data_IF_316225319758
#
_entry.id   IF_316225319758
#
_cell.length_a   1.000
_cell.length_b   1.000
_cell.length_c   1.000
_cell.angle_alpha   90.00
_cell.angle_beta   90.00
_cell.angle_gamma   90.00
#
_symmetry.space_group_name_H-M   'P 1'
#
loop_
_entity.id
_entity.type
_entity.pdbx_description
1 polymer ?
#
# COMPACT_ATOMS: atom_id res chain seq x y z
N UNK A 1 -17.29 -31.74 -6.74
CA UNK A 1 -16.71 -30.80 -5.75
C UNK A 1 -17.61 -30.30 -5.10
N UNK A 2 -17.82 -29.93 -3.57
CA UNK A 2 -18.21 -28.90 -3.08
C UNK A 2 -17.83 -27.62 -3.22
N UNK A 3 -18.94 -26.91 -4.04
CA UNK A 3 -18.38 -25.60 -4.13
C UNK A 3 -18.38 -24.88 -2.50
N UNK A 4 -17.21 -24.56 -1.79
CA UNK A 4 -17.76 -23.98 -0.75
C UNK A 4 -18.48 -22.54 -1.06
N UNK A 5 -19.35 -22.87 -0.07
CA UNK A 5 -19.79 -21.73 0.15
C UNK A 5 -19.42 -20.43 0.86
N UNK A 6 -19.72 -19.46 -0.02
CA UNK A 6 -19.15 -18.31 0.16
C UNK A 6 -19.15 -17.62 1.90
N UNK A 7 -18.09 -17.25 2.63
CA UNK A 7 -18.51 -16.71 4.07
C UNK A 7 -19.64 -15.78 4.42
N UNK A 8 -19.89 -15.96 5.25
CA UNK A 8 -21.03 -14.79 6.15
C UNK A 8 -20.38 -13.44 5.99
N UNK A 9 -20.77 -12.47 6.46
CA UNK A 9 -20.47 -11.31 6.89
C UNK A 9 -20.24 -11.70 8.66
N UNK A 10 -20.69 -12.08 9.09
CA UNK A 10 -20.18 -13.02 10.26
C UNK A 10 -18.85 -13.21 10.76
N UNK A 11 -18.28 -14.27 9.69
CA UNK A 11 -17.32 -15.03 9.64
C UNK A 11 -16.36 -13.82 8.60
N UNK A 12 -16.36 -12.94 8.04
CA UNK A 12 -15.40 -12.18 7.34
C UNK A 12 -15.01 -11.30 8.82
N UNK A 13 -15.83 -11.08 9.73
CA UNK A 13 -15.55 -10.23 10.65
C UNK A 13 -14.87 -10.62 11.41
N UNK A 14 -15.23 -12.28 11.92
CA UNK A 14 -14.46 -12.61 12.99
C UNK A 14 -13.11 -13.28 12.76
N UNK A 15 -12.88 -13.48 10.98
CA UNK A 15 -11.34 -13.54 10.41
C UNK A 15 -10.58 -12.44 10.72
N UNK A 16 -11.77 -10.84 10.62
CA UNK A 16 -10.59 -9.73 10.72
C UNK A 16 -10.08 -9.21 12.01
N UNK A 17 -10.92 -9.69 12.99
CA UNK A 17 -11.22 -9.50 14.58
C UNK A 17 -11.04 -10.09 15.29
N UNK A 18 -11.10 -11.72 15.14
CA UNK A 18 -11.30 -12.75 16.37
C UNK A 18 -12.64 -12.68 16.64
N UNK A 19 -12.84 -13.80 17.70
CA UNK A 19 -13.97 -14.54 17.78
C UNK A 19 -14.98 -13.52 18.93
N UNK A 20 -14.54 -12.57 19.40
CA UNK A 20 -14.91 -11.72 20.34
C UNK A 20 -15.56 -10.34 19.50
N UNK A 21 -15.66 -10.42 17.91
CA UNK A 21 -15.99 -9.18 17.26
C UNK A 21 -17.48 -8.82 17.23
N UNK A 22 -18.15 -7.76 16.88
CA UNK A 22 -19.07 -7.19 16.86
C UNK A 22 -19.71 -7.84 16.01
N UNK A 23 -21.48 -7.76 15.97
CA UNK A 23 -22.27 -8.76 15.06
C UNK A 23 -22.15 -8.10 13.91
N UNK A 24 -22.42 -8.65 12.63
CA UNK A 24 -22.26 -8.37 10.95
C UNK A 24 -23.46 -6.76 11.09
N UNK A 25 -23.32 -5.68 10.66
CA UNK A 25 -24.13 -4.46 10.46
C UNK A 25 -24.75 -5.32 9.17
N UNK A 26 -26.29 -4.26 9.46
CA UNK A 26 -26.87 -4.86 8.17
C UNK A 26 -26.74 -3.81 7.07
N UNK A 27 -26.23 -2.83 7.26
CA UNK A 27 -25.46 -1.81 6.24
C UNK A 27 -24.16 -2.94 5.11
N UNK A 28 -24.84 -3.98 4.65
CA UNK A 28 -23.61 -4.94 4.13
C UNK A 28 -23.65 -4.89 2.60
N UNK A 29 -22.76 -4.88 2.13
CA UNK A 29 -22.84 -4.67 0.50
C UNK A 29 -21.31 -5.31 -0.44
N UNK A 30 -21.47 -5.78 -1.56
CA UNK A 30 -20.52 -6.71 -2.37
C UNK A 30 -18.77 -5.78 -2.37
N UNK A 31 -19.02 -4.85 -1.93
CA UNK A 31 -17.73 -4.13 -1.68
C UNK A 31 -17.22 -4.19 -1.03
N UNK A 32 -17.75 -4.09 0.66
CA UNK A 32 -17.65 -4.38 2.31
C UNK A 32 -16.92 -5.62 2.39
N UNK A 33 -17.71 -6.41 1.48
CA UNK A 33 -17.33 -8.20 1.29
C UNK A 33 -15.69 -8.20 0.89
N UNK A 34 -15.72 -7.79 -0.27
CA UNK A 34 -14.66 -7.90 -1.07
C UNK A 34 -13.39 -6.97 -0.49
N UNK A 35 -13.64 -5.87 0.04
CA UNK A 35 -12.64 -5.31 1.44
C UNK A 35 -12.03 -6.18 2.34
N UNK A 36 -13.27 -6.37 2.88
CA UNK A 36 -12.71 -7.89 4.01
C UNK A 36 -12.75 -9.01 3.90
N UNK A 37 -12.20 -9.45 2.37
CA UNK A 37 -11.37 -10.60 1.72
C UNK A 37 -10.17 -10.15 1.60
N UNK A 38 -9.76 -8.88 1.60
CA UNK A 38 -8.22 -8.50 1.16
C UNK A 38 -7.11 -9.66 1.90
N UNK A 39 -6.16 -9.49 0.87
CA UNK A 39 -4.91 -10.33 1.41
C UNK A 39 -3.63 -9.89 0.36
N UNK A 40 -2.57 -9.50 1.31
CA UNK A 40 -1.50 -9.41 0.32
C UNK A 40 -0.84 -10.50 0.03
N UNK A 41 -1.05 -10.36 -0.89
CA UNK A 41 -0.22 -11.82 -2.01
C UNK A 41 1.42 -11.74 -2.45
N UNK A 42 2.23 -12.95 -1.86
CA UNK A 42 3.31 -12.51 -2.43
C UNK A 42 4.11 -13.79 -3.09
N UNK A 43 3.13 -14.39 -4.01
CA UNK A 43 3.49 -16.24 -4.97
C UNK A 43 2.61 -16.03 -6.05
N UNK A 44 3.35 -15.70 -7.46
CA UNK A 44 2.65 -15.14 -8.57
C UNK A 44 2.61 -15.98 -9.25
N UNK A 45 1.76 -16.51 -10.39
CA UNK A 45 2.61 -17.04 -11.94
C UNK A 45 2.80 -16.13 -12.89
N UNK A 46 3.60 -16.87 -14.00
CA UNK A 46 4.39 -15.98 -14.46
C UNK A 46 3.62 -15.20 -15.69
N UNK A 47 2.34 -15.18 -15.85
CA UNK A 47 1.11 -15.13 -16.99
C UNK A 47 1.08 -13.57 -16.73
N UNK A 48 1.64 -12.25 -17.33
CA UNK A 48 1.57 -11.36 -17.94
C UNK A 48 0.09 -10.64 -17.73
N UNK A 49 0.69 -9.83 -16.88
CA UNK A 49 -1.11 -8.91 -16.73
C UNK A 49 -1.18 -7.95 -18.45
N UNK A 50 -2.12 -8.10 -18.76
CA UNK A 50 -2.94 -7.69 -20.07
C UNK A 50 -2.97 -6.17 -20.08
N UNK A 51 -3.00 -5.27 -21.05
CA UNK A 51 -3.08 -3.92 -21.00
C UNK A 51 -4.11 -3.45 -20.80
N UNK A 52 -5.56 -4.61 -21.12
CA UNK A 52 -6.90 -4.02 -21.07
C UNK A 52 -6.73 -4.10 -19.61
N UNK A 53 -6.52 -5.26 -18.78
CA UNK A 53 -6.62 -5.59 -17.57
C UNK A 53 -5.79 -4.26 -17.15
N UNK A 54 -4.62 -3.64 -17.22
CA UNK A 54 -3.99 -2.63 -16.73
C UNK A 54 -4.92 -1.16 -16.76
N UNK A 55 -5.37 -1.08 -17.99
CA UNK A 55 -6.27 0.28 -18.18
C UNK A 55 -7.28 0.59 -17.52
N UNK A 56 -8.34 -0.75 -17.12
CA UNK A 56 -9.46 -0.90 -16.38
C UNK A 56 -9.17 -0.48 -14.83
N UNK A 57 -7.85 -1.20 -14.34
CA UNK A 57 -7.16 -0.83 -13.29
C UNK A 57 -7.15 1.36 -12.88
N UNK A 58 -6.30 0.76 -14.15
CA UNK A 58 -5.87 2.65 -14.19
C UNK A 58 -7.38 3.39 -13.73
N UNK A 59 -8.36 3.32 -15.16
CA UNK A 59 -9.54 3.77 -14.79
C UNK A 59 -10.35 4.13 -13.45
N UNK A 60 -10.03 2.99 -12.84
CA UNK A 60 -10.22 3.39 -11.48
C UNK A 60 -9.84 3.80 -9.97
N UNK A 61 -8.03 3.63 -10.45
CA UNK A 61 -7.32 4.68 -10.20
C UNK A 61 -7.88 6.31 -9.86
N UNK A 62 -7.79 6.62 -10.83
CA UNK A 62 -8.06 7.68 -11.86
C UNK A 62 -8.96 8.64 -11.25
N UNK A 63 -10.22 7.71 -11.09
CA UNK A 63 -11.59 7.92 -10.18
C UNK A 63 -11.49 8.02 -9.05
N UNK A 64 -10.46 8.10 -8.16
CA UNK A 64 -10.23 8.72 -6.82
C UNK A 64 -10.10 10.17 -6.68
N UNK A 65 -10.98 10.43 -5.59
CA UNK A 65 -10.77 12.01 -5.07
C UNK A 65 -9.40 12.27 -5.10
N UNK A 66 -9.04 13.52 -5.58
CA UNK A 66 -7.82 14.07 -5.41
C UNK A 66 -8.09 16.07 -4.66
N UNK A 67 -6.99 16.41 -3.97
CA UNK A 67 -7.18 17.39 -3.41
C UNK A 67 -6.84 18.47 -4.19
N UNK A 68 -7.98 19.50 -4.15
CA UNK A 68 -8.05 20.39 -5.50
C UNK A 68 -8.34 19.72 -6.93
N UNK A 69 -8.88 18.74 -7.04
CA UNK A 69 -8.64 18.60 -8.75
C UNK A 69 -7.37 18.74 -9.61
N UNK A 70 -6.07 18.30 -8.43
CA UNK A 70 -4.86 18.52 -9.17
C UNK A 70 -3.73 17.81 -9.84
N UNK A 71 -4.63 16.05 -9.38
CA UNK A 71 -4.02 14.81 -9.96
C UNK A 71 -2.77 14.88 -9.77
N UNK A 72 -1.97 15.03 -8.55
CA UNK A 72 -0.56 15.12 -7.69
C UNK A 72 -0.32 14.00 -8.05
N UNK A 73 -0.58 13.19 -9.00
CA UNK A 73 -0.01 11.79 -9.07
C UNK A 73 0.31 11.24 -10.10
N UNK A 74 1.40 10.02 -10.36
CA UNK A 74 1.80 9.48 -11.77
C UNK A 74 2.03 8.10 -11.06
N UNK A 75 1.95 6.89 -12.17
CA UNK A 75 2.18 5.54 -11.74
C UNK A 75 3.26 4.95 -13.25
N UNK A 76 4.28 4.71 -12.78
CA UNK A 76 4.85 3.96 -13.63
C UNK A 76 5.24 2.22 -13.71
N UNK A 77 4.85 1.70 -14.56
CA UNK A 77 4.47 0.29 -14.98
C UNK A 77 5.49 -0.74 -15.03
N UNK A 78 6.12 -1.30 -14.17
CA UNK A 78 7.18 -1.99 -14.24
C UNK A 78 7.42 -3.51 -14.66
N UNK A 79 7.24 -3.65 -16.29
CA UNK A 79 7.42 -5.22 -16.90
C UNK A 79 8.10 -5.63 -17.72
N UNK A 80 9.60 -4.97 -17.38
CA UNK A 80 11.26 -5.31 -18.10
C UNK A 80 11.59 -5.85 -17.13
N UNK A 81 12.40 -7.72 -17.10
CA UNK A 81 12.63 -8.78 -16.48
C UNK A 81 13.59 -8.08 -14.93
N UNK A 82 14.62 -7.61 -15.97
CA UNK A 82 15.96 -6.76 -15.84
C UNK A 82 15.68 -5.62 -14.53
N UNK A 83 14.89 -4.70 -15.09
CA UNK A 83 14.55 -3.42 -14.35
C UNK A 83 13.68 -3.93 -12.65
N UNK A 84 12.69 -5.35 -13.14
CA UNK A 84 12.61 -5.78 -11.85
C UNK A 84 12.93 -6.17 -10.78
N UNK A 85 14.20 -7.01 -11.36
CA UNK A 85 15.33 -7.75 -10.79
C UNK A 85 16.16 -6.66 -9.98
N UNK A 86 16.65 -5.41 -10.74
CA UNK A 86 17.49 -4.51 -10.13
C UNK A 86 16.17 -3.43 -9.08
N UNK A 87 15.03 -3.64 -9.34
CA UNK A 87 14.45 -3.36 -7.94
C UNK A 87 14.20 -3.70 -6.94
N UNK A 88 13.79 -4.89 -6.85
CA UNK A 88 14.08 -5.78 -5.99
C UNK A 88 15.41 -5.74 -4.87
N UNK A 89 16.50 -5.63 -6.10
CA UNK A 89 17.69 -5.28 -5.22
C UNK A 89 17.45 -4.16 -4.01
N UNK A 90 17.26 -3.30 -4.37
CA UNK A 90 16.50 -1.85 -3.92
C UNK A 90 16.11 -1.99 -2.87
N UNK A 91 15.19 -2.55 -2.89
CA UNK A 91 13.79 -2.42 -1.66
C UNK A 91 14.30 -3.94 -0.74
N UNK A 92 15.36 -4.22 -0.41
CA UNK A 92 16.09 -5.37 0.04
C UNK A 92 15.71 -6.54 0.01
N UNK A 93 15.69 -7.31 -1.55
CA UNK A 93 15.68 -8.46 -2.21
C UNK A 93 14.70 -9.38 -1.95
N UNK A 94 13.45 -8.65 -2.13
CA UNK A 94 12.36 -8.92 -1.89
C UNK A 94 11.40 -9.77 -3.25
N UNK A 95 11.48 -11.32 -2.54
CA UNK A 95 11.28 -11.99 -4.20
C UNK A 95 9.87 -11.77 -5.31
N UNK A 96 9.07 -11.33 -4.45
CA UNK A 96 7.75 -10.72 -4.85
C UNK A 96 7.74 -9.77 -6.39
N UNK A 97 9.15 -8.74 -6.18
CA UNK A 97 8.98 -7.66 -6.66
C UNK A 97 9.78 -8.48 -7.86
N UNK A 98 10.54 -9.12 -8.03
CA UNK A 98 11.46 -10.10 -8.95
C UNK A 98 9.81 -10.97 -10.09
N UNK A 99 9.50 -11.51 -9.05
CA UNK A 99 8.54 -12.65 -9.24
C UNK A 99 7.17 -12.40 -9.98
N UNK A 100 6.48 -11.61 -9.40
CA UNK A 100 5.29 -10.75 -10.19
C UNK A 100 5.46 -10.25 -11.53
N UNK A 101 4.63 -10.49 -12.08
CA UNK A 101 4.78 -10.39 -13.92
C UNK A 101 4.72 -8.42 -13.72
N UNK A 102 4.12 -7.35 -13.15
CA UNK A 102 4.09 -6.25 -13.10
C UNK A 102 4.64 -5.58 -11.95
N UNK A 103 5.03 -4.86 -11.71
CA UNK A 103 5.28 -4.10 -10.67
C UNK A 103 4.80 -2.96 -11.12
N UNK A 104 3.83 -1.92 -10.39
CA UNK A 104 3.18 -0.50 -10.22
C UNK A 104 4.32 0.26 -9.36
N UNK A 105 4.77 1.39 -9.55
CA UNK A 105 5.64 2.66 -9.04
C UNK A 105 4.85 3.70 -8.70
N UNK A 106 3.75 3.75 -7.45
CA UNK A 106 3.08 5.19 -6.87
C UNK A 106 4.19 6.11 -6.65
N UNK A 107 3.43 7.40 -7.56
CA UNK A 107 4.96 8.33 -7.44
C UNK A 107 4.02 10.15 -6.81
N UNK A 108 4.30 10.72 -5.94
CA UNK A 108 4.04 11.80 -5.84
C UNK A 108 4.76 12.77 -7.14
N UNK A 109 3.77 13.69 -7.88
CA UNK A 109 4.04 14.32 -8.87
C UNK A 109 3.76 15.87 -8.71
N UNK A 110 5.01 16.36 -8.55
CA UNK A 110 4.62 17.63 -8.44
C UNK A 110 5.04 18.53 -10.43
N UNK A 111 5.61 17.67 -10.87
CA UNK A 111 6.43 17.69 -12.02
C UNK A 111 5.34 18.20 -13.24
N UNK A 112 4.53 18.28 -13.52
CA UNK A 112 2.88 18.17 -14.19
C UNK A 112 2.69 19.65 -13.89
N UNK A 113 2.43 20.20 -12.61
CA UNK A 113 2.16 21.19 -12.08
C UNK A 113 3.48 22.41 -12.39
N UNK A 114 4.56 22.08 -12.01
CA UNK A 114 5.71 23.07 -12.32
C UNK A 114 5.52 23.20 -13.65
N UNK A 115 5.51 22.14 -14.67
CA UNK A 115 5.56 22.26 -16.05
C UNK A 115 4.11 23.18 -16.92
N UNK A 116 3.42 22.97 -16.44
CA UNK A 116 2.30 24.02 -16.58
C UNK A 116 2.66 25.47 -16.15
N UNK A 117 3.01 25.74 -15.22
CA UNK A 117 3.59 27.05 -14.58
C UNK A 117 4.53 27.67 -15.49
N UNK A 118 5.24 27.03 -15.47
CA UNK A 118 6.25 27.29 -16.53
C UNK A 118 5.99 27.66 -17.71
N UNK A 119 5.24 27.10 -18.88
CA UNK A 119 4.28 27.15 -20.38
C UNK A 119 3.18 28.56 -19.95
N UNK A 120 3.14 28.43 -18.70
CA UNK A 120 1.40 29.53 -18.55
C UNK A 120 2.54 31.06 -17.89
N UNK A 121 3.90 30.47 -17.80
CA UNK A 121 4.69 32.37 -16.91
C UNK A 121 3.79 32.44 -15.60
N UNK A 122 3.32 31.27 -15.12
CA UNK A 122 2.81 31.43 -13.85
C UNK A 122 3.91 31.06 -12.35
N UNK A 123 3.25 31.84 -11.30
CA UNK A 123 4.32 31.97 -10.19
C UNK A 123 3.47 30.27 -9.37
N UNK A 124 4.66 29.16 -9.29
CA UNK A 124 4.34 28.15 -8.37
C UNK A 124 5.23 27.71 -7.61
N UNK A 125 5.52 28.96 -6.59
CA UNK A 125 6.28 28.77 -5.47
C UNK A 125 5.27 27.76 -4.32
N UNK A 126 4.36 27.90 -4.26
CA UNK A 126 3.30 26.99 -3.62
C UNK A 126 3.82 25.24 -3.71
N UNK A 127 4.66 24.98 -4.74
CA UNK A 127 5.03 23.58 -4.83
C UNK A 127 5.96 23.26 -3.90
N UNK A 128 6.75 23.77 -3.41
CA UNK A 128 7.86 24.31 -2.73
C UNK A 128 7.88 23.99 -1.17
N UNK A 129 6.56 23.84 -0.81
CA UNK A 129 6.40 23.54 0.71
C UNK A 129 5.90 21.80 0.73
N UNK A 130 5.93 21.75 2.34
CA UNK A 130 6.10 20.42 2.80
C UNK A 130 4.50 19.72 2.57
N UNK A 131 3.45 20.72 2.67
CA UNK A 131 2.19 20.64 1.99
C UNK A 131 1.64 19.82 0.35
N UNK A 132 2.97 20.58 -0.25
CA UNK A 132 2.44 20.17 -1.85
C UNK A 132 3.02 18.65 -2.00
N UNK A 133 3.83 18.04 -1.31
CA UNK A 133 4.23 16.46 -1.21
C UNK A 133 3.59 16.06 -0.74
N UNK A 134 2.72 16.23 0.53
CA UNK A 134 2.40 15.50 1.10
C UNK A 134 0.87 14.97 0.45
N UNK A 135 0.01 16.65 -0.15
CA UNK A 135 -0.96 16.37 -0.86
C UNK A 135 -0.61 15.47 -2.08
N UNK A 136 0.51 14.99 -2.76
CA UNK A 136 0.28 14.36 -3.95
C UNK A 136 0.90 13.14 -3.40
N UNK A 137 1.80 12.85 -2.26
CA UNK A 137 1.76 11.70 -1.72
C UNK A 137 0.24 10.74 -0.84
N UNK A 138 -0.40 11.94 -0.28
CA UNK A 138 -2.03 11.36 -0.10
C UNK A 138 -3.09 10.97 -1.63
N UNK A 139 -2.85 11.56 -2.69
CA UNK A 139 -3.05 11.44 -3.64
C UNK A 139 -3.06 9.73 -4.42
N UNK A 140 -1.71 9.93 -4.51
CA UNK A 140 -1.08 8.58 -4.74
C UNK A 140 -1.80 6.95 -4.22
N UNK A 141 -1.46 7.45 -2.77
CA UNK A 141 -2.47 6.67 -1.95
C UNK A 141 -3.47 6.13 -1.76
N UNK A 142 -4.44 7.49 -2.99
CA UNK A 142 -5.99 6.96 -2.56
C UNK A 142 -6.12 6.53 -3.96
N UNK A 143 -5.72 7.17 -5.80
CA UNK A 143 -5.39 6.26 -6.47
C UNK A 143 -4.95 5.01 -6.17
N UNK A 144 -3.53 4.31 -5.49
CA UNK A 144 -2.80 3.26 -5.81
C UNK A 144 -4.11 1.66 -5.07
N UNK A 145 -5.22 2.61 -3.67
CA UNK A 145 -5.83 1.92 -3.00
C UNK A 145 -7.17 1.44 -3.81
N UNK A 146 -7.52 2.43 -4.85
CA UNK A 146 -8.65 2.15 -6.01
C UNK A 146 -8.26 1.35 -6.79
N UNK A 147 -6.93 1.26 -7.03
CA UNK A 147 -6.43 0.40 -8.21
C UNK A 147 -5.86 -1.43 -7.56
N UNK A 148 -5.70 -1.15 -6.25
CA UNK A 148 -5.92 -2.26 -5.87
C UNK A 148 -7.31 -3.60 -5.78
N UNK A 149 -8.45 -2.43 -5.22
CA UNK A 149 -9.42 -3.27 -5.15
C UNK A 149 -9.86 -3.37 -6.27
N UNK A 150 -9.81 -2.43 -7.88
CA UNK A 150 -10.16 -3.10 -8.95
C UNK A 150 -9.32 -4.12 -9.46
N UNK A 151 -8.07 -4.40 -9.01
CA UNK A 151 -7.39 -5.08 -9.58
C UNK A 151 -7.67 -7.11 -8.93
N UNK A 152 -8.47 -6.60 -7.76
CA UNK A 152 -8.82 -8.13 -6.68
C UNK A 152 -9.96 -8.11 -7.30
N UNK A 153 -10.94 -7.05 -7.84
CA UNK A 153 -12.18 -7.78 -8.31
C UNK A 153 -12.19 -8.00 -10.07
N UNK A 154 -10.98 -8.00 -10.68
CA UNK A 154 -10.74 -8.48 -11.94
C UNK A 154 -9.98 -9.87 -11.49
N UNK A 155 -9.78 -10.67 -10.48
CA UNK A 155 -9.65 -11.66 -10.23
C UNK A 155 -7.78 -11.30 -10.01
N UNK A 156 -7.07 -10.27 -10.06
CA UNK A 156 -5.49 -10.47 -9.94
C UNK A 156 -5.60 -10.07 -8.39
N UNK A 157 -3.88 -10.52 -8.33
CA UNK A 157 -3.06 -10.22 -6.58
C UNK A 157 -2.71 -8.84 -6.36
N UNK A 158 -2.48 -8.07 -5.28
CA UNK A 158 -1.48 -7.13 -5.07
C UNK A 158 -1.00 -7.31 -3.83
N UNK A 159 0.39 -6.83 -3.54
CA UNK A 159 0.93 -6.21 -2.20
C UNK A 159 1.72 -5.16 -2.39
N UNK A 160 1.58 -4.23 -1.20
CA UNK A 160 2.13 -2.49 -1.63
C UNK A 160 3.92 -3.17 -0.84
N UNK A 161 4.93 -2.34 -1.57
CA UNK A 161 6.27 -2.42 -1.42
C UNK A 161 6.70 -1.03 -0.83
N UNK A 162 6.33 -1.15 0.35
CA UNK A 162 6.90 0.24 0.96
C UNK A 162 8.68 0.25 1.04
N UNK A 163 9.42 -0.77 0.76
CA UNK A 163 10.64 -0.59 1.00
C UNK A 163 11.55 -0.29 -0.78
N UNK A 164 10.60 0.63 -1.27
CA UNK A 164 10.99 1.57 -2.43
C UNK A 164 11.64 2.76 -1.98
N UNK A 165 11.25 2.89 -0.83
CA UNK A 165 11.82 3.79 0.08
C UNK A 165 12.80 4.14 0.56
N UNK A 166 13.51 2.77 0.87
CA UNK A 166 14.63 2.28 1.75
C UNK A 166 16.12 2.96 0.69
N UNK A 167 15.89 3.14 -0.84
CA UNK A 167 16.76 3.92 -1.22
C UNK A 167 16.56 4.94 -2.45
N UNK A 168 15.05 6.00 -1.87
CA UNK A 168 14.11 6.53 -3.18
C UNK A 168 15.17 6.90 -4.26
N UNK A 169 16.34 7.14 -3.89
CA UNK A 169 17.47 8.23 -5.11
C UNK A 169 17.51 7.46 -5.93
N UNK A 170 18.39 6.22 -5.75
CA UNK A 170 18.32 5.09 -6.82
C UNK A 170 17.54 4.53 -7.16
N UNK A 171 15.79 4.57 -6.92
CA UNK A 171 14.74 3.92 -7.22
C UNK A 171 14.35 4.96 -8.29
N UNK A 172 14.45 6.68 -8.15
CA UNK A 172 13.97 7.33 -9.02
C UNK A 172 15.31 7.34 -9.88
N UNK A 173 16.45 7.01 -10.19
CA UNK A 173 17.62 7.12 -10.81
C UNK A 173 17.13 5.90 -12.03
N UNK A 174 16.76 4.82 -11.32
CA UNK A 174 16.60 3.75 -12.05
C UNK A 174 15.32 3.90 -13.14
N UNK A 175 14.46 4.61 -12.58
CA UNK A 175 13.07 5.01 -13.30
C UNK A 175 13.35 5.66 -14.13
N UNK A 176 14.17 7.45 -13.81
CA UNK A 176 14.43 7.80 -14.56
C UNK A 176 13.78 9.21 -14.57
N UNK A 177 13.64 9.36 -13.02
CA UNK A 177 11.94 9.97 -12.87
C UNK A 177 12.61 11.04 -12.91
N UNK A 178 11.89 13.10 -13.00
CA UNK A 178 12.22 13.99 -13.36
C UNK A 178 12.23 14.68 -11.60
N UNK A 179 13.06 15.68 -11.79
CA UNK A 179 12.72 16.60 -10.29
C UNK A 179 11.36 17.11 -10.27
N UNK A 180 11.33 16.71 -8.62
CA UNK A 180 9.97 16.69 -8.11
C UNK A 180 8.85 16.14 -8.41
N UNK A 181 9.42 14.45 -8.56
CA UNK A 181 8.12 13.69 -8.80
C UNK A 181 9.40 12.39 -7.83
N UNK A 182 8.38 12.00 -6.72
CA UNK A 182 8.96 10.71 -5.56
C UNK A 182 8.66 9.20 -5.62
N UNK A 183 8.89 8.41 -5.51
CA UNK A 183 8.26 7.11 -5.45
C UNK A 183 7.49 6.58 -3.89
N UNK A 184 6.57 7.03 -4.04
CA UNK A 184 5.93 6.76 -2.26
C UNK A 184 5.76 5.24 -1.97
N UNK A 185 5.53 4.36 -3.00
CA UNK A 185 5.42 2.67 -2.79
C UNK A 185 5.48 2.28 -3.76
N UNK A 186 5.88 0.61 -4.06
CA UNK A 186 5.74 0.07 -5.12
C UNK A 186 4.43 -0.82 -4.20
N UNK A 187 3.61 -1.38 -6.11
CA UNK A 187 2.58 -2.55 -5.92
C UNK A 187 3.09 -3.18 -6.84
N UNK A 188 3.25 -5.02 -6.13
CA UNK A 188 3.27 -5.95 -7.41
C UNK A 188 1.86 -6.32 -7.88
N UNK A 189 1.40 -6.57 -8.82
CA UNK A 189 0.58 -6.83 -9.65
C UNK A 189 0.73 -8.10 -10.38
N UNK A 190 0.03 -9.17 -9.95
CA UNK A 190 -0.06 -10.65 -11.29
C UNK A 190 -1.13 -11.68 -10.89
N UNK A 191 -1.85 -12.53 -11.42
CA UNK A 191 -2.20 -14.08 -10.96
C UNK A 191 -1.29 -14.17 -9.68
N UNK A 192 -2.30 -14.91 -8.54
CA UNK A 192 -1.94 -15.48 -7.64
C UNK A 192 -1.63 -16.54 -7.38
N UNK A 193 -0.81 -17.43 -7.18
CA UNK A 193 -0.10 -18.73 -7.15
C UNK A 193 -1.33 -19.59 -5.95
N UNK A 194 -2.03 -20.57 -6.81
CA UNK A 194 -3.29 -21.07 -5.60
C UNK A 194 -2.61 -21.89 -4.92
N UNK A 195 -1.33 -22.38 -5.18
CA UNK A 195 -0.20 -23.56 -4.48
C UNK A 195 0.15 -22.64 -3.29
N UNK A 196 -0.18 -21.57 -3.12
CA UNK A 196 0.62 -20.88 -2.25
C UNK A 196 -0.31 -19.90 -1.77
N UNK A 197 -1.48 -20.12 -1.33
CA UNK A 197 -2.78 -19.41 -0.64
C UNK A 197 -2.14 -18.30 0.42
N UNK A 198 -2.81 -17.21 0.61
CA UNK A 198 -2.52 -16.36 1.93
C UNK A 198 -3.27 -15.91 2.63
N UNK A 199 -3.61 -16.14 3.54
CA UNK A 199 -4.46 -16.06 4.45
C UNK A 199 -4.68 -14.52 5.47
N UNK A 200 -6.21 -14.27 5.44
CA UNK A 200 -6.68 -13.20 5.76
C UNK A 200 -5.68 -12.41 6.92
N UNK A 201 -4.98 -11.87 7.49
CA UNK A 201 -4.67 -11.12 8.35
C UNK A 201 -5.19 -10.18 9.41
N UNK A 202 -5.51 -10.62 10.65
CA UNK A 202 -6.51 -10.02 11.49
C UNK A 202 -6.00 -8.35 11.53
N UNK A 203 -6.95 -7.94 12.37
CA UNK A 203 -6.56 -6.33 12.71
C UNK A 203 -7.01 -5.82 14.55
N UNK A 204 -6.58 -4.69 14.64
CA UNK A 204 -6.86 -3.96 15.99
C UNK A 204 -8.32 -4.31 15.88
N UNK A 205 -9.25 -4.32 17.47
CA UNK A 205 -10.51 -4.04 17.30
C UNK A 205 -10.97 -2.40 16.69
N UNK A 206 -12.64 -2.02 16.35
CA UNK A 206 -12.73 -1.12 15.80
C UNK A 206 -12.31 -0.23 16.74
N UNK A 207 -12.90 -0.13 18.08
CA UNK A 207 -12.66 0.42 18.98
C UNK A 207 -11.02 0.96 19.58
N UNK A 208 -10.24 0.68 19.04
CA UNK A 208 -8.66 0.94 18.88
C UNK A 208 -8.40 2.38 18.13
N UNK A 209 -9.52 2.25 16.75
CA UNK A 209 -9.25 3.18 15.71
C UNK A 209 -10.44 4.32 15.28
N UNK A 210 -11.16 4.04 15.68
CA UNK A 210 -12.73 4.68 15.84
C UNK A 210 -12.82 5.61 17.19
N UNK A 211 -12.67 6.53 16.92
CA UNK A 211 -13.22 7.92 18.02
C UNK A 211 -14.57 8.07 17.75
N UNK A 212 -15.12 8.62 19.03
CA UNK A 212 -16.33 9.36 18.70
C UNK A 212 -15.89 11.21 19.29
N UNK A 213 -16.02 11.93 18.52
CA UNK A 213 -15.75 13.32 18.71
C UNK A 213 -14.82 13.77 18.80
N UNK A 214 -13.38 12.90 20.02
CA UNK A 214 -12.85 13.46 20.85
C UNK A 214 -11.77 12.21 20.54
N UNK A 215 -10.34 12.61 20.18
CA UNK A 215 -9.72 11.46 20.34
C UNK A 215 -9.89 10.93 21.90
N UNK A 216 -9.78 9.22 22.29
CA UNK A 216 -9.99 8.68 23.36
C UNK A 216 -9.02 7.46 23.51
N UNK A 217 -7.90 7.58 24.43
CA UNK A 217 -6.65 6.32 24.33
C UNK A 217 -7.20 5.51 25.21
N UNK A 218 -7.85 5.30 26.17
CA UNK A 218 -7.97 4.83 27.35
C UNK A 218 -8.64 3.46 26.56
N UNK A 219 -8.83 2.98 25.75
CA UNK A 219 -9.00 1.99 25.05
C UNK A 219 -8.39 1.09 23.98
N UNK A 220 -6.96 2.55 23.97
CA UNK A 220 -5.67 1.92 22.83
C UNK A 220 -5.08 0.42 23.50
N UNK A 221 -4.34 0.35 24.98
CA UNK A 221 -4.06 -1.05 25.41
C UNK A 221 -4.62 -1.80 25.52
N UNK A 222 -5.87 -1.84 25.86
CA UNK A 222 -6.43 -3.36 26.37
C UNK A 222 -7.10 -3.88 24.99
N UNK A 223 -7.19 -2.55 23.58
CA UNK A 223 -7.68 -3.62 22.60
C UNK A 223 -6.42 -3.80 22.24
N UNK A 224 -5.11 -3.41 21.86
CA UNK A 224 -3.90 -3.80 21.51
C UNK A 224 -3.58 -5.27 22.60
N UNK A 225 -3.69 -5.63 23.53
CA UNK A 225 -3.52 -6.38 24.60
C UNK A 225 -4.06 -7.63 23.44
N UNK A 226 -6.04 -7.60 23.76
CA UNK A 226 -6.74 -8.39 22.69
C UNK A 226 -6.20 -8.50 21.44
N UNK A 227 -5.69 -7.68 20.58
CA UNK A 227 -5.14 -7.80 19.26
C UNK A 227 -3.56 -8.89 19.27
N UNK A 228 -3.30 -8.62 20.07
CA UNK A 228 -1.67 -9.11 20.29
C UNK A 228 -2.04 -10.57 20.69
N UNK A 229 -3.09 -11.23 21.22
CA UNK A 229 -3.63 -12.29 21.60
C UNK A 229 -4.34 -13.27 20.28
N UNK A 230 -5.09 -12.46 19.38
CA UNK A 230 -5.43 -12.91 18.15
C UNK A 230 -4.29 -12.95 17.21
N UNK A 231 -3.33 -12.16 17.20
CA UNK A 231 -2.13 -12.27 16.59
C UNK A 231 -1.15 -13.52 16.72
N UNK A 232 -1.22 -14.06 17.86
CA UNK A 232 -0.41 -15.42 18.59
C UNK A 232 -1.18 -16.31 18.20
N UNK A 233 -2.27 -17.05 18.00
CA UNK A 233 -3.12 -17.49 17.34
C UNK A 233 -3.22 -17.61 15.75
N UNK A 234 -2.89 -16.45 15.35
CA UNK A 234 -2.71 -16.31 14.24
C UNK A 234 -1.07 -16.71 13.45
N UNK A 235 -0.21 -16.46 14.28
CA UNK A 235 1.41 -16.80 13.93
C UNK A 235 1.12 -17.82 14.05
N UNK A 236 0.44 -19.23 14.89
CA UNK A 236 0.87 -20.03 15.34
C UNK A 236 0.19 -21.46 14.30
N UNK A 237 -0.82 -20.26 13.35
CA UNK A 237 -1.80 -21.09 12.71
C UNK A 237 -1.34 -20.99 11.05
N UNK A 238 -0.33 -20.06 11.03
CA UNK A 238 0.81 -19.93 9.98
C UNK A 238 1.86 -20.02 9.93
N UNK A 239 2.50 -21.06 11.14
CA UNK A 239 4.05 -21.48 11.68
C UNK A 239 4.57 -20.49 11.36
N UNK A 240 4.60 -19.54 12.36
CA UNK A 240 5.27 -18.60 11.70
C UNK A 240 5.59 -18.27 13.61
N UNK A 241 7.21 -17.83 13.86
CA UNK A 241 8.07 -17.63 14.73
C UNK A 241 7.99 -16.27 15.60
N UNK A 242 6.96 -16.18 15.78
CA UNK A 242 6.95 -14.75 16.71
C UNK A 242 5.22 -15.06 17.90
N UNK A 243 5.56 -14.59 18.59
CA UNK A 243 4.87 -14.65 19.92
C UNK A 243 4.15 -13.24 20.28
N UNK A 244 4.43 -12.22 19.96
CA UNK A 244 3.57 -10.67 19.35
C UNK A 244 4.03 -10.05 18.97
N UNK A 245 2.66 -9.44 18.29
CA UNK A 245 2.53 -8.12 17.03
C UNK A 245 2.88 -6.85 17.82
N UNK A 246 2.85 -6.71 18.99
CA UNK A 246 3.34 -5.51 19.69
C UNK A 246 4.76 -5.38 19.78
N UNK A 247 5.32 -6.44 20.65
CA UNK A 247 6.94 -6.74 20.70
C UNK A 247 7.33 -6.52 18.80
N UNK A 248 6.94 -7.25 18.12
CA UNK A 248 7.31 -7.08 16.40
C UNK A 248 7.42 -5.83 15.94
N UNK A 249 6.20 -4.86 16.56
CA UNK A 249 5.75 -3.87 16.03
C UNK A 249 6.80 -2.48 16.57
N UNK A 250 7.12 -2.78 17.93
CA UNK A 250 7.87 -1.81 18.82
C UNK A 250 9.36 -2.13 17.78
N UNK A 251 9.66 -3.25 17.44
CA UNK A 251 11.03 -3.52 17.31
C UNK A 251 11.35 -2.95 15.58
N UNK A 252 10.47 -2.61 14.66
CA UNK A 252 10.58 -1.68 13.43
C UNK A 252 10.30 -0.25 13.93
N UNK A 253 10.31 0.25 14.81
CA UNK A 253 10.34 1.26 15.24
C UNK A 253 11.21 1.98 16.32
N UNK A 254 12.22 1.03 17.36
CA UNK A 254 13.20 1.00 17.99
C UNK A 254 14.08 1.91 17.65
N UNK A 255 14.52 2.34 16.65
CA UNK A 255 15.60 3.00 16.27
C UNK A 255 15.93 3.64 14.35
N UNK A 256 16.72 4.41 14.10
CA UNK A 256 16.40 4.82 13.07
C UNK A 256 17.03 3.79 12.16
N UNK A 257 18.32 2.70 12.39
CA UNK A 257 18.50 1.78 11.80
C UNK A 257 17.25 0.73 11.45
N UNK A 258 16.04 0.50 12.47
CA UNK A 258 14.55 0.31 12.33
C UNK A 258 13.98 0.55 10.79
N UNK A 259 14.08 1.77 10.56
CA UNK A 259 13.47 2.74 9.60
C UNK A 259 14.37 2.12 8.33
N UNK A 260 15.32 1.63 7.86
CA UNK A 260 16.34 0.61 6.46
C UNK A 260 16.48 1.48 6.17
N UNK A 261 16.83 2.73 6.33
CA UNK A 261 17.71 4.06 5.35
C UNK A 261 16.61 5.22 5.64
N UNK A 262 15.57 4.93 5.89
CA UNK A 262 14.03 6.06 5.44
C UNK A 262 14.21 6.87 6.97
N UNK A 263 14.90 7.01 7.77
CA UNK A 263 15.84 7.80 8.73
C UNK A 263 16.49 9.13 7.89
N UNK A 264 16.55 9.13 6.37
CA UNK A 264 17.22 10.01 5.88
C UNK A 264 16.20 10.41 4.54
N UNK A 265 14.77 10.15 4.81
CA UNK A 265 13.55 10.49 3.97
C UNK A 265 13.88 11.71 3.40
N UNK A 266 13.63 12.88 4.18
CA UNK A 266 14.11 14.15 3.94
C UNK A 266 15.30 14.69 3.15
N UNK A 267 16.37 14.22 2.83
CA UNK A 267 17.11 14.28 2.42
C UNK A 267 16.88 13.85 1.03
N UNK A 268 16.63 12.50 0.98
CA UNK A 268 16.57 11.71 -0.47
C UNK A 268 15.53 12.81 -1.45
N UNK A 269 14.37 13.64 -0.61
CA UNK A 269 13.30 14.48 -1.81
C UNK A 269 13.98 15.38 -1.75
N UNK A 270 14.69 16.20 -1.18
CA UNK A 270 15.17 17.47 -1.12
C UNK A 270 16.28 17.26 -2.59
N UNK A 271 16.91 15.83 -2.54
CA UNK A 271 17.71 15.60 -3.83
C UNK A 271 16.91 15.18 -4.92
N UNK A 272 15.40 14.86 -4.91
CA UNK A 272 14.87 14.91 -5.70
C UNK A 272 13.91 16.09 -6.01
N UNK A 273 14.08 16.88 -5.53
CA UNK A 273 14.00 18.83 -6.16
C UNK A 273 12.49 19.16 -5.37
N UNK A 274 12.56 18.64 -4.27
CA UNK A 274 11.35 19.06 -3.48
C UNK A 274 12.25 19.78 -2.65
N UNK A 275 11.81 21.12 -2.05
CA UNK A 275 12.28 21.87 -0.92
C UNK A 275 12.12 21.98 0.30
N UNK A 276 10.99 21.19 0.53
CA UNK A 276 10.62 21.05 1.97
C UNK A 276 10.29 21.94 2.29
N UNK A 277 9.69 23.45 2.11
CA UNK A 277 9.79 24.65 3.10
C UNK A 277 8.58 24.87 4.06
#
# INVERSE_FOLDING_TARGET
MRTATAPSPHERLKTRYGDNCAAAPSAWSDVIDHLLDHRSVRKYLPDPVTDAQLHAILAAAQSAPSSSNLHAWSVVAVTDPDLRDRLSQLVGNQPQVSQAPMQLVWLADLSMLHQASREKEQAAQGLDYLEMFLLAALDAALASQNASIAAQSIGLATVYIGGIRNQMDKVADLLGLPPRVAPVFGMCLGTADPARPTAIKPRPPQSVVLHRNRYESQAVMPGLQHYDEVMQRFYKSQSMEADSWILRSLNRVATPASLTGRDRLREMLMQLGFPLK
#
